data_IF_021134231068
#
_entry.id   IF_021134231068
#
_cell.length_a   1.000
_cell.length_b   1.000
_cell.length_c   1.000
_cell.angle_alpha   90.00
_cell.angle_beta   90.00
_cell.angle_gamma   90.00
#
_symmetry.space_group_name_H-M   'P 1'
#
loop_
_entity.id
_entity.type
_entity.pdbx_description
1 polymer ?
#
# COMPACT_ATOMS: atom_id res chain seq x y z
N UNK A 1 15.95 -11.24 69.40
CA UNK A 1 15.73 -11.45 68.06
C UNK A 1 16.93 -11.64 67.38
N UNK A 2 17.29 -12.26 66.65
CA UNK A 2 18.54 -12.48 66.28
C UNK A 2 17.88 -11.84 64.18
N UNK A 3 19.33 -10.94 64.28
CA UNK A 3 18.87 -10.37 62.85
C UNK A 3 18.40 -11.13 61.79
N UNK A 4 18.48 -12.70 61.57
CA UNK A 4 18.12 -13.39 60.87
C UNK A 4 16.36 -13.28 60.86
N UNK A 5 15.74 -13.23 61.89
CA UNK A 5 14.35 -12.94 61.73
C UNK A 5 14.33 -11.79 61.62
N UNK A 6 14.51 -10.69 61.80
CA UNK A 6 14.19 -9.18 61.11
C UNK A 6 14.45 -9.42 59.46
N UNK A 7 14.89 -9.75 59.02
CA UNK A 7 15.27 -10.06 58.00
C UNK A 7 14.26 -10.24 56.99
N UNK A 8 13.35 -11.86 57.83
CA UNK A 8 12.87 -12.84 57.58
C UNK A 8 11.27 -11.76 57.34
N UNK A 9 11.44 -11.10 58.28
CA UNK A 9 10.11 -10.59 58.78
C UNK A 9 9.86 -9.22 57.34
N UNK A 10 11.50 -8.33 57.49
CA UNK A 10 10.96 -7.70 56.29
C UNK A 10 11.02 -8.05 54.73
N UNK A 11 11.38 -9.29 54.53
CA UNK A 11 10.91 -9.91 52.90
C UNK A 11 9.70 -10.34 53.15
N UNK A 12 8.99 -11.21 54.42
CA UNK A 12 7.81 -11.48 54.38
C UNK A 12 6.90 -9.88 54.60
N UNK A 13 6.88 -8.94 55.00
CA UNK A 13 5.80 -7.34 54.96
C UNK A 13 6.36 -6.98 53.26
N UNK A 14 7.89 -6.92 52.26
CA UNK A 14 7.93 -6.35 51.73
C UNK A 14 7.53 -7.78 50.38
N UNK A 15 7.29 -8.73 49.99
CA UNK A 15 5.98 -9.41 49.79
C UNK A 15 4.93 -9.67 49.72
N UNK A 16 4.56 -9.44 50.95
CA UNK A 16 3.17 -9.15 50.96
C UNK A 16 2.74 -7.66 50.24
N UNK A 17 3.18 -6.39 50.48
CA UNK A 17 3.35 -5.20 50.23
C UNK A 17 3.49 -5.16 48.53
N UNK A 18 4.00 -6.09 48.13
CA UNK A 18 4.21 -6.22 46.24
C UNK A 18 3.08 -6.79 46.07
N UNK A 19 2.74 -8.26 46.73
CA UNK A 19 1.10 -9.12 46.29
C UNK A 19 0.09 -7.75 46.18
N UNK A 20 0.00 -7.14 47.64
CA UNK A 20 -0.80 -6.14 47.41
C UNK A 20 -0.81 -4.95 46.41
N UNK A 21 0.28 -5.09 45.56
CA UNK A 21 0.21 -3.96 44.79
C UNK A 21 -0.04 -4.59 42.85
N UNK A 22 0.61 -5.82 43.19
CA UNK A 22 0.84 -6.42 42.14
C UNK A 22 -0.82 -7.42 41.57
N UNK A 23 -1.62 -7.89 42.78
CA UNK A 23 -2.63 -8.24 42.42
C UNK A 23 -3.92 -7.36 41.80
N UNK A 24 -4.16 -6.07 42.52
CA UNK A 24 -4.70 -5.16 41.83
C UNK A 24 -4.62 -4.49 40.16
N UNK A 25 -3.45 -4.86 40.81
CA UNK A 25 -2.80 -4.30 39.16
C UNK A 25 -2.95 -4.81 38.15
N UNK A 26 -2.78 -6.77 38.18
CA UNK A 26 -3.08 -7.53 37.70
C UNK A 26 -4.63 -7.53 37.22
N UNK A 27 -5.37 -7.17 38.07
CA UNK A 27 -6.93 -7.41 38.16
C UNK A 27 -7.02 -6.40 36.81
N UNK A 28 -6.85 -5.20 37.41
CA UNK A 28 -6.76 -4.08 36.18
C UNK A 28 -6.50 -4.05 35.15
N UNK A 29 -5.35 -5.15 34.72
CA UNK A 29 -5.17 -5.48 33.50
C UNK A 29 -5.86 -6.30 32.79
N UNK A 30 -6.42 -7.28 33.25
CA UNK A 30 -7.74 -8.10 33.06
C UNK A 30 -8.94 -7.41 33.22
N UNK A 31 -9.52 -6.86 33.18
CA UNK A 31 -10.23 -5.94 33.31
C UNK A 31 -10.80 -4.96 32.64
N UNK A 32 -9.12 -4.11 31.83
CA UNK A 32 -8.98 -3.77 30.97
C UNK A 32 -9.32 -4.64 29.33
N UNK A 33 -8.12 -5.53 29.67
CA UNK A 33 -8.40 -6.27 28.51
C UNK A 33 -9.98 -7.22 28.46
N UNK A 34 -10.72 -7.33 29.34
CA UNK A 34 -12.04 -7.91 28.71
C UNK A 34 -12.88 -7.01 28.43
N UNK A 35 -12.99 -5.23 28.72
CA UNK A 35 -13.86 -4.26 28.14
C UNK A 35 -13.18 -4.28 27.04
N UNK A 36 -11.78 -4.26 26.45
CA UNK A 36 -11.36 -4.14 24.84
C UNK A 36 -11.48 -4.94 24.31
N UNK A 37 -11.47 -6.53 24.88
CA UNK A 37 -12.31 -7.52 23.59
C UNK A 37 -13.96 -7.15 23.58
N UNK A 38 -14.37 -7.16 25.31
CA UNK A 38 -16.48 -7.00 24.30
C UNK A 38 -16.37 -5.93 23.58
N UNK A 39 -15.95 -4.99 23.85
CA UNK A 39 -15.45 -3.51 22.41
C UNK A 39 -15.55 -3.66 21.10
N UNK A 40 -14.38 -4.41 20.73
CA UNK A 40 -13.91 -5.22 19.55
C UNK A 40 -14.99 -5.91 19.05
N UNK A 41 -15.41 -6.87 20.05
CA UNK A 41 -16.66 -7.61 19.43
C UNK A 41 -18.04 -7.09 19.64
N UNK A 42 -18.08 -6.07 19.90
CA UNK A 42 -19.46 -4.91 19.94
C UNK A 42 -19.46 -4.54 18.67
N UNK A 43 -18.48 -3.76 18.49
CA UNK A 43 -18.12 -3.32 17.00
C UNK A 43 -18.08 -4.26 15.40
N UNK A 44 -17.45 -4.94 15.62
CA UNK A 44 -17.68 -6.23 14.82
C UNK A 44 -19.04 -6.67 14.63
N UNK A 45 -20.14 -7.10 15.88
CA UNK A 45 -21.06 -7.58 15.44
C UNK A 45 -21.86 -6.28 14.80
N UNK A 46 -21.81 -4.82 15.12
CA UNK A 46 -22.46 -3.92 14.65
C UNK A 46 -22.47 -3.65 13.26
N UNK A 47 -21.10 -3.76 12.69
CA UNK A 47 -20.57 -4.27 11.11
C UNK A 47 -21.03 -4.80 10.52
N UNK A 48 -20.78 -6.29 10.84
CA UNK A 48 -21.25 -7.14 10.75
C UNK A 48 -22.99 -6.86 10.45
N UNK A 49 -23.80 -6.83 11.02
CA UNK A 49 -25.27 -6.52 11.15
C UNK A 49 -25.30 -5.92 10.04
N UNK A 50 -24.83 -4.45 9.89
CA UNK A 50 -24.92 -3.15 8.96
C UNK A 50 -24.68 -4.35 7.59
N UNK A 51 -23.58 -4.94 7.37
CA UNK A 51 -23.64 -5.72 6.40
C UNK A 51 -24.92 -6.11 5.77
N UNK A 52 -25.19 -7.24 6.72
CA UNK A 52 -26.07 -8.18 6.92
C UNK A 52 -27.16 -7.59 6.22
N UNK A 53 -28.17 -6.48 6.68
CA UNK A 53 -29.04 -5.58 7.00
C UNK A 53 -28.84 -5.44 5.01
N UNK A 54 -27.76 -4.87 4.73
CA UNK A 54 -27.66 -3.98 3.13
C UNK A 54 -27.98 -5.44 2.07
N UNK A 55 -27.12 -6.80 2.60
CA UNK A 55 -27.08 -7.64 1.35
C UNK A 55 -28.42 -8.36 1.75
N UNK A 56 -28.99 -8.08 2.74
CA UNK A 56 -31.05 -8.61 2.93
C UNK A 56 -31.51 -7.89 1.65
N UNK A 57 -31.63 -6.44 1.61
CA UNK A 57 -32.22 -5.81 1.01
C UNK A 57 -31.73 -5.36 -0.52
N UNK A 58 -30.65 -5.47 -0.41
CA UNK A 58 -29.82 -5.46 -2.01
C UNK A 58 -29.50 -6.55 -3.09
N UNK A 59 -29.72 -7.89 -2.20
CA UNK A 59 -29.67 -9.23 -2.91
C UNK A 59 -28.42 -9.26 -3.86
N UNK A 60 -27.55 -8.46 -3.29
CA UNK A 60 -26.26 -8.63 -4.41
C UNK A 60 -25.02 -8.46 -3.27
N UNK A 61 -23.79 -9.06 -3.69
CA UNK A 61 -22.68 -9.50 -2.89
C UNK A 61 -21.59 -8.00 -3.61
N UNK A 62 -21.29 -7.21 -2.34
CA UNK A 62 -20.86 -6.05 -3.31
C UNK A 62 -18.76 -6.13 -2.63
N UNK A 63 -17.70 -5.76 -4.08
CA UNK A 63 -16.85 -5.94 -4.29
C UNK A 63 -16.44 -4.54 -4.31
N UNK A 64 -15.58 -3.61 -2.93
CA UNK A 64 -15.04 -2.54 -2.60
C UNK A 64 -13.34 -2.64 -2.87
N UNK A 65 -13.05 -1.17 -3.85
CA UNK A 65 -12.07 -1.11 -4.22
C UNK A 65 -11.12 0.33 -3.01
N UNK A 66 -10.12 -0.09 -2.48
CA UNK A 66 -9.37 1.11 -1.75
C UNK A 66 -8.68 1.56 -2.80
N UNK A 67 -8.93 2.93 -3.04
CA UNK A 67 -7.73 3.65 -3.88
C UNK A 67 -7.92 5.22 -3.76
N UNK A 68 -7.42 5.83 -2.44
CA UNK A 68 -7.76 6.90 -2.06
C UNK A 68 -7.04 8.06 -3.24
N UNK A 69 -6.68 7.99 -4.34
CA UNK A 69 -6.68 8.40 -5.21
C UNK A 69 -6.59 7.97 -6.64
N UNK A 70 -8.13 7.36 -7.21
CA UNK A 70 -8.15 7.05 -8.09
C UNK A 70 -8.25 8.38 -9.03
N UNK A 71 -8.63 9.35 -9.13
CA UNK A 71 -8.52 10.47 -9.94
C UNK A 71 -6.99 11.73 -10.16
N UNK A 72 -5.82 10.53 -9.64
CA UNK A 72 -4.31 11.14 -10.06
C UNK A 72 -4.24 10.80 -11.20
N UNK A 73 -4.20 9.71 -12.32
CA UNK A 73 -4.23 9.46 -13.33
C UNK A 73 -2.80 8.84 -13.76
N UNK A 74 -2.00 8.08 -12.25
CA UNK A 74 -1.17 7.30 -12.36
C UNK A 74 -1.36 5.79 -13.39
N UNK A 75 -0.25 5.35 -13.32
CA UNK A 75 -0.68 3.43 -13.65
C UNK A 75 -1.51 2.56 -12.59
N UNK A 76 -1.45 3.24 -11.80
CA UNK A 76 -2.14 2.36 -10.81
C UNK A 76 -3.58 2.24 -10.44
N UNK A 77 -4.25 3.62 -10.98
CA UNK A 77 -5.57 3.93 -11.37
C UNK A 77 -6.30 3.58 -12.75
N UNK A 78 -5.00 3.49 -13.56
CA UNK A 78 -5.13 2.41 -14.91
C UNK A 78 -5.76 1.09 -14.77
N UNK A 79 -5.04 0.02 -13.85
CA UNK A 79 -4.73 -0.84 -13.35
C UNK A 79 -6.53 -1.13 -12.37
N UNK A 80 -6.66 -0.17 -11.54
CA UNK A 80 -7.90 -0.23 -11.25
C UNK A 80 -9.26 -0.26 -11.91
N UNK A 81 -9.29 0.50 -12.94
CA UNK A 81 -10.14 1.05 -13.94
C UNK A 81 -10.20 -0.35 -15.01
N UNK A 82 -9.20 -0.86 -15.22
CA UNK A 82 -9.14 -2.26 -15.96
C UNK A 82 -10.45 -3.53 -15.03
N UNK A 83 -9.44 -4.03 -13.57
CA UNK A 83 -9.92 -4.52 -12.92
C UNK A 83 -11.39 -4.33 -12.61
N UNK A 84 -11.77 -3.06 -12.26
CA UNK A 84 -13.24 -3.24 -12.39
C UNK A 84 -14.26 -3.54 -13.76
N UNK A 85 -13.56 -2.75 -14.50
CA UNK A 85 -14.02 -3.16 -16.28
C UNK A 85 -14.25 -5.02 -16.55
N UNK A 86 -13.22 -5.47 -16.00
CA UNK A 86 -13.40 -6.66 -16.54
C UNK A 86 -13.99 -7.56 -15.58
N UNK A 87 -13.80 -7.68 -13.80
CA UNK A 87 -15.19 -7.90 -13.54
C UNK A 87 -16.37 -7.22 -13.62
N UNK A 88 -16.81 -6.32 -13.74
CA UNK A 88 -18.31 -5.79 -14.19
C UNK A 88 -18.74 -6.52 -15.31
N UNK A 89 -17.72 -6.88 -16.51
CA UNK A 89 -18.04 -7.97 -17.62
C UNK A 89 -18.21 -9.69 -17.30
N UNK A 90 -17.32 -9.59 -15.75
CA UNK A 90 -17.46 -11.36 -16.08
C UNK A 90 -18.70 -11.46 -15.33
N UNK A 91 -19.05 -10.56 -13.71
CA UNK A 91 -19.84 -10.95 -12.94
C UNK A 91 -21.01 -9.70 -13.04
N UNK A 92 -21.89 -10.09 -13.33
CA UNK A 92 -23.30 -9.68 -13.54
C UNK A 92 -24.21 -9.40 -12.20
N UNK A 93 -24.01 -9.95 -11.19
CA UNK A 93 -25.01 -9.49 -10.15
C UNK A 93 -23.92 -9.28 -8.73
N UNK A 94 -23.28 -8.85 -9.54
CA UNK A 94 -21.71 -7.77 -8.12
C UNK A 94 -21.89 -6.63 -8.01
N UNK A 95 -22.29 -6.01 -6.62
CA UNK A 95 -21.95 -4.42 -6.99
C UNK A 95 -20.60 -3.78 -7.17
N UNK A 96 -20.64 -2.84 -7.35
CA UNK A 96 -18.89 -2.40 -7.14
C UNK A 96 -18.49 -1.02 -6.38
N UNK A 97 -17.92 -0.69 -5.37
CA UNK A 97 -17.65 0.17 -4.49
C UNK A 97 -15.71 0.87 -4.68
N UNK A 98 -15.67 2.19 -4.48
CA UNK A 98 -14.76 2.63 -4.41
C UNK A 98 -14.17 3.46 -3.78
N UNK A 99 -13.68 3.42 -2.78
CA UNK A 99 -13.30 4.45 -1.05
C UNK A 99 -12.01 4.96 -1.92
N UNK A 100 -12.25 6.48 -2.21
CA UNK A 100 -11.57 7.37 -2.75
C UNK A 100 -11.59 9.00 -1.97
N UNK A 101 -10.37 9.21 -1.55
CA UNK A 101 -10.28 10.42 -0.95
C UNK A 101 -9.95 11.66 -1.65
N UNK A 102 -10.49 11.60 -3.29
CA UNK A 102 -11.14 12.93 -4.29
C UNK A 102 -11.80 13.80 -4.07
N UNK A 103 -11.85 14.20 -2.70
CA UNK A 103 -12.92 15.49 -2.33
C UNK A 103 -13.49 16.41 -3.49
N UNK A 104 -14.26 17.15 -3.52
CA UNK A 104 -14.69 18.31 -4.85
C UNK A 104 -14.86 17.72 -5.99
N UNK A 105 -14.84 16.44 -6.37
CA UNK A 105 -15.02 16.07 -7.95
C UNK A 105 -16.01 14.77 -7.63
N UNK A 106 -16.97 14.97 -8.94
CA UNK A 106 -18.29 14.00 -8.86
C UNK A 106 -17.86 12.87 -9.01
N UNK A 107 -18.60 11.53 -9.14
CA UNK A 107 -17.90 10.48 -9.92
C UNK A 107 -17.85 10.37 -11.44
N UNK A 108 -19.05 10.93 -11.81
CA UNK A 108 -18.88 10.87 -13.03
C UNK A 108 -17.22 11.78 -13.80
N UNK A 109 -16.80 12.62 -13.48
CA UNK A 109 -15.87 13.58 -13.26
C UNK A 109 -14.78 12.34 -13.50
N UNK A 110 -14.59 11.77 -12.73
CA UNK A 110 -13.42 10.76 -12.41
C UNK A 110 -13.62 9.17 -13.57
N UNK A 111 -14.76 9.03 -13.53
CA UNK A 111 -14.83 7.86 -14.83
C UNK A 111 -14.46 8.96 -16.35
N UNK A 112 -14.90 9.88 -16.54
CA UNK A 112 -14.22 11.16 -17.44
C UNK A 112 -12.71 10.91 -17.73
N UNK A 113 -12.37 11.03 -16.48
CA UNK A 113 -11.03 10.75 -16.78
C UNK A 113 -10.24 10.05 -16.70
N UNK A 114 -10.89 8.76 -16.22
CA UNK A 114 -10.28 7.43 -16.68
C UNK A 114 -10.53 6.88 -18.49
N UNK A 115 -11.53 7.51 -18.42
CA UNK A 115 -11.85 7.75 -20.27
C UNK A 115 -10.99 8.13 -21.11
N UNK A 116 -10.87 9.63 -20.51
CA UNK A 116 -9.61 10.69 -21.34
C UNK A 116 -8.02 10.44 -21.25
N UNK A 117 -7.59 9.66 -20.06
CA UNK A 117 -6.37 9.36 -19.73
C UNK A 117 -6.26 8.08 -20.43
N UNK A 118 -7.07 7.06 -20.31
CA UNK A 118 -6.77 5.42 -20.05
C UNK A 118 -7.56 4.47 -21.49
N UNK A 119 -8.40 5.24 -21.60
CA UNK A 119 -9.51 5.24 -23.07
C UNK A 119 -10.32 3.67 -22.17
N UNK A 120 -10.50 3.95 -21.38
CA UNK A 120 -11.63 2.62 -20.01
C UNK A 120 -12.58 3.35 -19.97
N UNK A 121 -13.90 2.72 -20.45
CA UNK A 121 -15.12 2.89 -20.37
C UNK A 121 -15.76 2.01 -19.06
N UNK A 122 -16.24 2.31 -18.18
CA UNK A 122 -16.86 0.47 -17.37
C UNK A 122 -18.49 0.68 -17.89
N UNK A 123 -18.44 -0.53 -17.97
CA UNK A 123 -19.81 -0.57 -18.68
C UNK A 123 -20.90 -0.69 -17.81
N UNK A 124 -21.33 -0.78 -16.24
CA UNK A 124 -21.84 -0.53 -15.51
C UNK A 124 -21.41 1.10 -14.58
N UNK A 125 -22.56 1.69 -13.72
CA UNK A 125 -22.13 2.26 -12.63
C UNK A 125 -21.30 1.72 -11.59
N UNK A 126 -20.59 2.39 -10.76
CA UNK A 126 -19.66 2.16 -9.71
C UNK A 126 -20.40 3.39 -8.75
N UNK A 127 -20.78 2.84 -7.37
CA UNK A 127 -20.17 3.93 -6.22
C UNK A 127 -19.03 4.25 -5.82
N UNK A 128 -18.63 5.41 -5.54
CA UNK A 128 -17.95 6.20 -4.74
C UNK A 128 -18.33 6.32 -3.16
N UNK A 129 -17.34 6.02 -2.36
CA UNK A 129 -17.68 6.14 -0.75
C UNK A 129 -16.18 7.27 -0.73
N UNK A 130 -16.47 8.81 -0.37
CA UNK A 130 -15.73 10.19 -0.59
C UNK A 130 -15.34 9.73 0.96
N UNK A 131 -13.94 9.64 1.40
CA UNK A 131 -13.05 9.72 2.54
C UNK A 131 -12.41 11.13 2.71
N UNK A 132 -12.93 11.69 3.83
CA UNK A 132 -12.42 12.81 4.05
C UNK A 132 -11.18 12.98 4.50
N UNK A 133 -10.35 12.22 5.73
CA UNK A 133 -8.89 12.11 5.86
C UNK A 133 -8.02 11.38 5.21
N UNK A 134 -7.90 11.31 3.85
CA UNK A 134 -6.88 11.52 3.11
C UNK A 134 -5.62 12.05 3.68
N UNK A 135 -5.62 13.08 4.11
CA UNK A 135 -4.56 14.28 4.54
C UNK A 135 -3.68 12.73 5.31
N UNK A 136 -4.52 12.21 6.34
CA UNK A 136 -3.66 10.99 7.30
C UNK A 136 -2.62 9.92 6.49
N UNK A 137 -2.53 9.59 5.44
CA UNK A 137 -2.09 9.27 4.51
C UNK A 137 -1.16 10.05 3.63
N UNK A 138 -0.70 11.32 3.78
CA UNK A 138 -0.17 11.94 2.89
C UNK A 138 1.35 12.63 3.52
N UNK A 139 2.85 12.28 2.73
CA UNK A 139 3.90 12.20 3.31
C UNK A 139 4.08 12.96 4.10
N UNK A 140 3.54 14.96 3.78
CA UNK A 140 3.53 15.61 4.65
C UNK A 140 3.26 15.96 5.82
N UNK A 141 2.27 14.94 6.16
CA UNK A 141 2.00 14.92 7.62
C UNK A 141 3.02 13.97 8.57
N UNK A 142 4.02 13.43 8.03
CA UNK A 142 4.62 13.27 8.38
C UNK A 142 6.00 13.32 8.04
N UNK A 143 7.15 14.51 8.82
CA UNK A 143 8.58 14.91 8.54
C UNK A 143 9.63 13.61 8.76
N UNK A 144 8.93 12.93 9.97
CA UNK A 144 9.76 11.99 10.35
C UNK A 144 9.48 10.20 10.60
N UNK A 145 9.79 9.56 10.54
CA UNK A 145 9.29 8.44 10.55
C UNK A 145 7.67 7.91 9.33
N UNK A 146 7.94 8.56 8.20
CA UNK A 146 6.50 8.57 6.98
C UNK A 146 6.25 7.49 6.89
N UNK A 147 7.29 6.04 6.83
CA UNK A 147 6.41 4.72 6.43
C UNK A 147 5.18 4.58 7.65
N UNK A 148 5.51 4.49 9.32
CA UNK A 148 4.74 4.24 10.13
C UNK A 148 4.12 5.43 10.23
N UNK A 149 4.02 6.70 10.08
CA UNK A 149 3.24 7.72 10.42
C UNK A 149 1.81 7.28 9.09
N UNK A 150 2.23 7.12 7.74
CA UNK A 150 1.63 6.62 6.59
C UNK A 150 0.80 5.03 7.04
N UNK A 151 1.28 4.72 7.66
CA UNK A 151 0.68 2.99 8.08
C UNK A 151 -0.39 3.57 8.81
N UNK A 152 0.31 3.92 10.16
CA UNK A 152 -1.32 4.55 11.34
C UNK A 152 -2.09 5.10 10.96
N UNK A 153 -1.94 6.13 9.79
CA UNK A 153 -3.00 6.77 8.73
C UNK A 153 -3.75 5.88 8.36
N UNK A 154 -3.10 4.71 7.71
CA UNK A 154 -4.13 4.38 6.80
C UNK A 154 -4.92 3.29 7.49
N UNK A 155 -4.71 3.21 8.87
CA UNK A 155 -5.65 2.07 10.11
C UNK A 155 -6.75 3.51 10.11
N UNK A 156 -6.47 4.47 10.65
CA UNK A 156 -8.14 5.48 10.46
C UNK A 156 -8.29 5.64 9.39
N UNK A 157 -7.92 5.80 7.99
CA UNK A 157 -8.40 5.98 7.20
C UNK A 157 -9.32 4.79 6.84
N UNK A 158 -8.53 3.86 6.55
CA UNK A 158 -9.27 2.33 6.67
C UNK A 158 -11.04 2.16 7.80
N UNK A 159 -10.39 2.72 8.58
CA UNK A 159 -11.45 2.72 9.29
C UNK A 159 -13.09 3.64 9.26
N UNK A 160 -12.87 4.76 8.40
CA UNK A 160 -13.67 5.77 8.08
C UNK A 160 -13.99 5.08 7.05
N UNK A 161 -13.06 4.35 6.01
CA UNK A 161 -13.84 3.71 4.54
C UNK A 161 -14.97 2.37 5.51
N UNK A 162 -14.52 1.76 6.47
CA UNK A 162 -14.77 0.62 7.02
C UNK A 162 -16.85 0.84 7.94
N UNK A 163 -16.23 1.88 8.18
CA UNK A 163 -17.50 2.28 8.89
C UNK A 163 -18.55 3.04 8.13
N UNK A 164 -18.45 3.71 6.80
CA UNK A 164 -19.35 4.27 5.94
C UNK A 164 -19.94 2.60 4.94
N UNK A 165 -19.00 2.10 5.01
CA UNK A 165 -19.17 1.14 3.86
C UNK A 165 -18.30 -0.54 3.97
N UNK A 166 -19.62 -1.11 4.39
CA UNK A 166 -18.81 -2.67 5.15
C UNK A 166 -19.27 -3.38 3.77
N UNK A 167 -17.83 -3.87 3.00
CA UNK A 167 -18.42 -4.99 1.75
C UNK A 167 -18.02 -6.56 1.85
N UNK A 168 -18.50 -7.20 0.95
CA UNK A 168 -18.20 -8.70 1.05
C UNK A 168 -16.65 -9.26 1.25
N UNK A 169 -16.35 -8.56 -0.35
CA UNK A 169 -14.89 -8.26 -0.75
C UNK A 169 -13.96 -7.12 -0.60
N UNK A 170 -13.00 -6.89 -0.12
CA UNK A 170 -12.27 -5.90 0.22
C UNK A 170 -11.20 -5.86 -0.77
N UNK A 171 -10.62 -5.23 -1.59
CA UNK A 171 -9.17 -4.98 -2.15
C UNK A 171 -8.42 -3.70 -2.23
N UNK A 172 -7.53 -4.02 -1.46
CA UNK A 172 -6.11 -3.11 -1.59
C UNK A 172 -5.88 -2.81 -2.97
N UNK A 173 -6.03 -1.56 -3.21
CA UNK A 173 -5.25 -1.46 -4.47
C UNK A 173 -4.51 -0.40 -4.81
N UNK A 174 -3.98 0.12 -3.57
CA UNK A 174 -2.99 1.10 -3.69
C UNK A 174 -1.47 0.98 -2.72
N UNK A 175 -2.16 0.00 -2.09
CA UNK A 175 -0.87 -0.38 -0.85
C UNK A 175 -0.80 0.43 0.05
N UNK A 176 -1.78 0.06 0.50
CA UNK A 176 -2.22 0.60 2.15
C UNK A 176 -2.64 -0.95 2.73
N UNK A 177 -1.45 -1.53 3.32
CA UNK A 177 -1.63 -2.66 3.42
C UNK A 177 -2.21 -3.01 5.10
N UNK A 178 -2.04 -2.25 5.83
CA UNK A 178 -2.63 -2.14 7.04
C UNK A 178 -4.00 -1.96 7.83
N UNK A 179 -4.74 -1.94 6.02
CA UNK A 179 -6.22 -1.49 6.23
C UNK A 179 -6.60 -3.26 6.05
N UNK A 180 -5.85 -4.14 5.66
CA UNK A 180 -6.37 -5.51 5.18
C UNK A 180 -6.93 -6.33 6.67
N UNK A 181 -6.26 -6.32 7.27
CA UNK A 181 -6.35 -7.34 8.95
C UNK A 181 -7.53 -6.15 9.33
N UNK A 182 -7.78 -5.04 9.35
CA UNK A 182 -8.88 -4.00 9.60
C UNK A 182 -9.92 -4.73 9.17
N UNK A 183 -10.26 -4.52 8.01
CA UNK A 183 -11.43 -5.12 7.27
C UNK A 183 -11.48 -6.49 7.73
N UNK A 184 -10.62 -7.73 7.18
CA UNK A 184 -11.05 -8.78 7.58
C UNK A 184 -11.39 -8.91 8.57
N UNK A 185 -10.67 -8.45 10.18
CA UNK A 185 -11.04 -8.97 11.55
C UNK A 185 -12.03 -8.08 12.13
N UNK A 186 -12.25 -6.79 11.69
CA UNK A 186 -13.49 -6.21 12.17
C UNK A 186 -14.60 -6.34 11.60
N UNK A 187 -14.45 -5.45 9.69
CA UNK A 187 -15.40 -5.83 8.64
C UNK A 187 -15.98 -7.54 8.57
N UNK A 188 -15.18 -8.38 8.86
CA UNK A 188 -15.60 -9.92 8.57
C UNK A 188 -15.74 -10.19 7.24
N UNK A 189 -15.05 -9.53 5.90
CA UNK A 189 -14.80 -9.32 4.65
C UNK A 189 -14.02 -10.47 4.46
N UNK A 190 -14.26 -10.47 3.19
CA UNK A 190 -13.00 -11.38 2.08
C UNK A 190 -11.85 -9.97 1.73
N UNK A 191 -10.64 -10.52 1.64
CA UNK A 191 -9.68 -9.38 1.85
C UNK A 191 -8.86 -9.78 0.43
N UNK A 192 -8.49 -8.94 -0.48
CA UNK A 192 -7.29 -9.31 -1.19
C UNK A 192 -6.26 -7.91 -2.02
N UNK A 193 -5.27 -7.86 -2.33
CA UNK A 193 -4.76 -7.23 -2.25
C UNK A 193 -4.06 -6.90 -4.08
N UNK A 194 -3.83 -5.84 -4.27
CA UNK A 194 -2.78 -5.73 -5.80
C UNK A 194 -1.90 -4.70 -5.42
N UNK A 195 -0.62 -4.98 -5.57
CA UNK A 195 0.33 -4.74 -4.84
C UNK A 195 1.44 -4.22 -6.32
N UNK A 196 1.37 -2.62 -6.44
CA UNK A 196 2.19 -2.15 -7.82
C UNK A 196 3.83 -1.93 -6.96
N UNK A 197 4.14 -1.55 -5.88
CA UNK A 197 5.20 -1.62 -5.53
C UNK A 197 4.91 -1.72 -4.08
N UNK A 198 5.60 -2.53 -3.16
CA UNK A 198 5.69 -3.11 -1.42
C UNK A 198 5.91 -1.44 -0.97
N UNK A 199 5.46 -1.48 0.06
CA UNK A 199 5.57 -0.43 1.05
C UNK A 199 6.97 -0.45 1.69
N UNK A 200 7.58 -1.71 2.01
CA UNK A 200 8.72 -2.09 2.15
C UNK A 200 8.96 -3.30 1.49
N UNK A 201 10.58 -2.91 1.36
CA UNK A 201 11.27 -3.72 -0.34
C UNK A 201 12.44 -4.41 0.75
N UNK A 202 12.80 -5.35 0.74
CA UNK A 202 14.30 -6.04 1.04
C UNK A 202 15.11 -5.50 0.20
N UNK A 203 15.17 -4.33 -0.56
CA UNK A 203 16.32 -3.58 -1.06
C UNK A 203 16.61 -2.26 -0.12
N UNK A 204 14.74 -2.18 0.22
CA UNK A 204 15.18 -1.18 1.62
C UNK A 204 15.98 -1.53 2.79
N UNK A 205 15.65 -2.99 3.18
CA UNK A 205 16.03 -3.49 4.50
C UNK A 205 17.64 -3.55 4.49
N UNK A 206 18.21 -4.29 2.91
CA UNK A 206 19.46 -4.30 2.71
C UNK A 206 20.54 -2.87 2.63
N UNK A 207 20.05 -2.10 1.93
CA UNK A 207 20.31 -0.58 2.44
C UNK A 207 20.32 0.07 3.31
N UNK A 208 19.62 -0.70 4.54
CA UNK A 208 19.90 0.24 5.99
C UNK A 208 20.86 -0.71 6.28
N UNK A 209 20.88 -2.13 6.37
CA UNK A 209 21.80 -2.83 6.96
C UNK A 209 23.37 -2.75 6.51
N UNK A 210 23.25 -2.07 5.18
CA UNK A 210 25.10 -2.05 4.65
C UNK A 210 25.03 -0.35 4.95
N UNK A 211 24.16 0.04 5.40
CA UNK A 211 24.48 1.66 5.71
C UNK A 211 25.03 2.59 4.64
N UNK A 212 24.62 2.32 3.29
CA UNK A 212 24.77 3.01 1.95
C UNK A 212 23.89 3.89 1.87
N UNK A 213 24.70 5.36 1.44
CA UNK A 213 23.70 6.51 1.33
C UNK A 213 22.84 6.69 0.36
N UNK A 214 21.61 6.95 0.12
CA UNK A 214 21.25 6.86 -0.91
C UNK A 214 19.50 7.32 -0.74
N UNK A 215 18.40 7.58 -0.99
CA UNK A 215 17.12 8.60 -1.25
C UNK A 215 16.45 8.18 0.18
N UNK A 216 16.41 7.54 0.71
CA UNK A 216 15.99 7.03 2.10
C UNK A 216 16.75 6.85 3.16
N UNK A 217 18.41 7.06 2.96
CA UNK A 217 19.58 6.89 3.99
C UNK A 217 20.27 8.39 3.87
N UNK A 218 19.81 9.44 4.35
CA UNK A 218 20.84 10.07 4.27
C UNK A 218 22.16 10.48 4.82
N UNK A 219 23.21 10.75 4.92
CA UNK A 219 24.70 10.57 5.12
C UNK A 219 24.83 11.24 6.94
N UNK A 220 24.01 11.74 7.53
CA UNK A 220 23.97 11.87 8.90
C UNK A 220 23.86 10.75 9.55
N UNK A 221 22.35 10.21 10.01
CA UNK A 221 22.18 8.64 9.74
C UNK A 221 22.93 7.79 9.84
N UNK A 222 23.73 7.67 8.59
CA UNK A 222 25.08 6.44 8.09
C UNK A 222 26.10 6.77 8.58
N UNK A 223 26.53 8.02 9.04
CA UNK A 223 28.08 8.12 9.64
C UNK A 223 27.18 8.24 11.26
N UNK A 224 26.34 8.07 11.65
CA UNK A 224 26.48 7.43 13.36
C UNK A 224 25.89 6.25 13.54
N UNK A 225 26.65 5.60 14.46
CA UNK A 225 26.62 3.93 14.79
C UNK A 225 25.59 3.54 15.60
N UNK A 226 24.60 4.56 15.94
CA UNK A 226 23.54 4.35 17.17
C UNK A 226 21.87 4.85 16.60
N UNK A 227 22.48 5.90 15.80
CA UNK A 227 21.19 6.16 14.89
C UNK A 227 20.99 5.23 13.51
N UNK A 228 22.32 4.73 12.95
CA UNK A 228 21.86 3.58 12.08
C UNK A 228 21.32 1.95 12.91
N UNK A 229 21.61 1.74 14.13
CA UNK A 229 21.72 0.71 14.44
C UNK A 229 19.96 1.11 14.90
N UNK A 230 19.28 2.04 15.56
CA UNK A 230 18.02 2.11 15.87
C UNK A 230 17.36 2.02 14.49
N UNK A 231 17.90 3.19 13.04
CA UNK A 231 16.95 3.02 12.09
C UNK A 231 16.59 1.29 12.11
N UNK A 232 17.72 0.35 11.36
CA UNK A 232 17.81 -0.86 11.41
C UNK A 232 16.74 -1.69 12.50
N UNK A 233 16.75 -1.29 13.61
CA UNK A 233 15.88 -1.79 14.43
C UNK A 233 14.10 -1.62 14.05
N UNK A 234 14.10 0.29 13.74
CA UNK A 234 12.75 0.28 12.98
C UNK A 234 12.20 -0.11 11.72
N UNK A 235 13.04 -0.31 10.85
CA UNK A 235 12.95 -1.11 9.18
C UNK A 235 12.41 -2.35 9.74
N UNK A 236 13.27 -3.02 10.63
CA UNK A 236 13.26 -4.46 10.42
C UNK A 236 11.33 -5.11 11.44
N UNK A 237 11.03 -3.76 12.25
CA UNK A 237 9.83 -4.24 13.59
C UNK A 237 8.70 -3.56 12.31
N UNK A 238 8.92 -2.95 11.70
CA UNK A 238 7.92 -2.15 10.25
C UNK A 238 7.94 -3.17 9.56
N UNK A 239 8.79 -3.72 8.72
CA UNK A 239 9.14 -5.18 7.92
C UNK A 239 7.79 -6.31 8.23
N UNK A 240 8.09 -6.70 9.58
CA UNK A 240 7.39 -7.46 10.46
C UNK A 240 6.07 -7.06 10.18
N UNK A 241 5.67 -6.29 10.74
CA UNK A 241 4.17 -5.57 11.28
C UNK A 241 3.55 -5.69 9.44
N UNK A 242 4.26 -5.27 8.61
CA UNK A 242 3.78 -4.63 7.28
C UNK A 242 3.81 -6.60 6.85
N UNK A 243 4.67 -7.43 7.17
CA UNK A 243 4.53 -8.94 6.69
C UNK A 243 3.40 -9.53 7.07
N UNK A 244 2.94 -9.37 8.60
CA UNK A 244 1.63 -9.86 9.23
C UNK A 244 0.48 -9.15 9.04
N UNK A 245 0.21 -7.93 8.32
CA UNK A 245 -0.33 -7.13 8.39
C UNK A 245 -0.94 -7.63 6.46
N UNK A 246 -0.31 -8.13 5.79
CA UNK A 246 -0.17 -8.20 4.39
C UNK A 246 -0.66 -9.56 4.31
N UNK A 247 0.09 -10.76 5.19
CA UNK A 247 -0.59 -12.12 5.15
C UNK A 247 -1.77 -12.34 5.59
N UNK A 248 -2.61 -11.65 5.83
CA UNK A 248 -4.03 -11.16 6.36
C UNK A 248 -4.69 -11.28 5.23
N UNK A 249 -4.54 -11.15 3.65
CA UNK A 249 -5.05 -11.53 2.60
C UNK A 249 -5.10 -12.59 1.85
N UNK A 250 -6.59 -12.94 1.50
CA UNK A 250 -6.56 -14.22 1.07
C UNK A 250 -6.23 -14.55 -0.13
N UNK A 251 -5.67 -13.17 -1.27
CA UNK A 251 -5.59 -13.64 -2.55
C UNK A 251 -4.73 -11.80 -2.59
N UNK A 252 -3.41 -12.53 -2.86
CA UNK A 252 -2.60 -11.67 -3.18
C UNK A 252 -2.13 -11.29 -4.85
N UNK A 253 -2.04 -10.59 -5.42
CA UNK A 253 -1.61 -9.67 -6.43
C UNK A 253 -0.99 -8.82 -6.87
N UNK A 254 0.62 -9.15 -7.44
CA UNK A 254 1.67 -8.93 -7.76
C UNK A 254 1.99 -8.31 -9.78
N UNK A 255 2.16 -6.71 -9.28
CA UNK A 255 2.15 -6.64 -10.58
C UNK A 255 3.71 -7.03 -11.38
N UNK A 256 4.48 -7.74 -11.33
CA UNK A 256 5.54 -8.34 -11.37
C UNK A 256 6.25 -9.43 -10.57
N UNK A 257 7.59 -10.11 -11.23
CA UNK A 257 8.29 -10.99 -11.12
C UNK A 257 9.16 -10.14 -9.74
N UNK A 258 9.53 -9.28 -10.10
CA UNK A 258 10.30 -8.31 -8.89
C UNK A 258 9.68 -8.06 -7.69
N UNK A 259 8.34 -7.76 -7.95
CA UNK A 259 7.20 -7.70 -6.66
C UNK A 259 6.86 -8.96 -5.76
N UNK A 260 6.80 -9.46 -6.64
CA UNK A 260 6.96 -10.97 -6.11
C UNK A 260 7.31 -11.52 -5.30
N UNK A 261 9.21 -11.80 -5.37
CA UNK A 261 9.78 -11.79 -4.90
C UNK A 261 9.87 -10.83 -3.29
N UNK A 262 10.20 -9.78 -3.40
CA UNK A 262 10.05 -9.48 -2.50
C UNK A 262 8.53 -9.48 -0.78
N UNK A 263 7.38 -9.64 -1.97
CA UNK A 263 5.76 -9.74 -0.98
C UNK A 263 6.38 -11.50 -0.48
N UNK A 264 6.38 -12.61 -1.32
CA UNK A 264 7.33 -13.72 -0.83
C UNK A 264 7.67 -13.47 0.26
N UNK A 265 9.16 -12.91 0.44
CA UNK A 265 9.99 -13.25 1.21
C UNK A 265 9.46 -11.83 2.77
N UNK A 266 8.19 -11.01 2.61
CA UNK A 266 7.68 -10.38 3.96
C UNK A 266 6.78 -10.75 4.28
N UNK A 267 5.82 -11.22 3.45
CA UNK A 267 4.48 -11.70 3.70
C UNK A 267 5.09 -12.77 3.59
N UNK A 268 5.44 -13.61 3.42
CA UNK A 268 5.15 -15.36 3.88
C UNK A 268 3.89 -16.25 3.57
N UNK A 269 3.35 -15.78 2.04
CA UNK A 269 2.34 -15.96 1.94
C UNK A 269 2.22 -17.08 -0.08
N UNK A 270 3.10 -18.23 -0.29
CA UNK A 270 3.11 -18.86 -1.10
C UNK A 270 2.15 -19.01 -2.02
N UNK A 271 1.27 -19.87 -1.47
CA UNK A 271 -0.03 -20.75 -2.09
C UNK A 271 -0.97 -19.28 -1.75
N UNK A 272 -0.96 -18.10 -1.61
CA UNK A 272 -2.24 -17.39 -2.32
C UNK A 272 -1.19 -15.95 -2.93
N UNK A 273 -0.20 -15.96 -3.25
CA UNK A 273 0.42 -15.06 -4.23
C UNK A 273 0.42 -15.37 -5.44
N UNK A 274 0.01 -14.67 -6.40
CA UNK A 274 0.09 -14.74 -7.76
C UNK A 274 0.81 -13.42 -8.63
N UNK A 275 1.27 -13.54 -9.95
CA UNK A 275 1.72 -12.35 -10.60
C UNK A 275 0.77 -12.16 -11.63
N UNK A 276 0.27 -10.85 -11.55
CA UNK A 276 -0.82 -10.21 -12.55
C UNK A 276 -0.53 -8.82 -13.19
N UNK A 277 0.08 -9.06 -14.08
CA UNK A 277 1.18 -8.00 -14.77
C UNK A 277 0.09 -6.85 -15.07
N UNK A 278 0.31 -5.28 -15.14
CA UNK A 278 -0.85 -4.47 -15.96
C UNK A 278 -1.05 -4.60 -17.04
N UNK A 279 -2.44 -4.31 -17.27
CA UNK A 279 -2.16 -4.38 -18.74
C UNK A 279 -2.22 -3.22 -19.83
N UNK A 280 -1.42 -3.85 -21.05
CA UNK A 280 -0.74 -3.16 -21.73
C UNK A 280 -1.88 -3.22 -23.09
N UNK A 281 -2.58 -2.78 -22.98
CA UNK A 281 -3.99 -2.85 -24.31
C UNK A 281 -3.30 -1.90 -25.29
N UNK A 282 -2.70 -2.67 -26.57
CA UNK A 282 -2.16 -1.96 -27.44
C UNK A 282 -2.94 -2.14 -28.71
N UNK A 283 -4.60 -2.21 -28.66
CA UNK A 283 -5.15 -2.70 -30.06
C UNK A 283 -5.31 -1.42 -30.83
N UNK A 284 -5.94 -0.48 -30.18
CA UNK A 284 -5.97 0.77 -30.62
C UNK A 284 -4.65 1.69 -31.36
N UNK A 285 -3.53 1.35 -31.05
CA UNK A 285 -2.21 1.77 -31.69
C UNK A 285 -2.10 1.64 -32.73
N UNK A 286 -2.34 -0.65 -32.97
CA UNK A 286 -2.20 -1.10 -34.22
C UNK A 286 -3.33 -0.80 -35.49
N UNK A 287 -4.76 0.18 -35.19
CA UNK A 287 -5.19 0.45 -36.05
C UNK A 287 -5.05 2.28 -36.57
N UNK A 288 -3.68 2.32 -36.01
CA UNK A 288 -3.07 3.90 -36.50
C UNK A 288 -2.19 3.63 -38.14
N UNK A 289 -2.25 3.87 -38.84
CA UNK A 289 -1.70 3.58 -39.93
C UNK A 289 -0.09 3.98 -40.11
N UNK A 290 0.51 3.37 -40.54
CA UNK A 290 2.14 3.68 -40.29
C UNK A 290 2.20 4.55 -41.66
N UNK A 291 2.53 5.62 -41.47
CA UNK A 291 2.68 6.74 -42.35
C UNK A 291 4.57 6.75 -42.85
N UNK A 292 4.85 6.37 -43.73
CA UNK A 292 6.19 6.09 -44.44
C UNK A 292 6.27 7.89 -44.58
N UNK A 293 7.35 8.25 -43.10
CA UNK A 293 7.90 9.86 -44.00
C UNK A 293 8.57 9.83 -44.83
N UNK A 294 8.56 10.01 -45.92
CA UNK A 294 9.63 10.07 -47.09
C UNK A 294 10.58 10.28 -47.01
N UNK A 295 12.11 9.42 -47.25
CA UNK A 295 13.47 9.84 -47.48
C UNK A 295 13.99 10.35 -46.30
N UNK A 296 13.92 10.69 -45.49
CA UNK A 296 14.65 11.35 -43.93
C UNK A 296 14.60 9.63 -43.18
N UNK A 297 16.16 9.01 -43.41
CA UNK A 297 16.36 8.26 -42.55
C UNK A 297 17.11 9.50 -41.10
N UNK A 298 15.98 9.48 -40.46
CA UNK A 298 16.62 10.16 -39.41
C UNK A 298 16.57 8.90 -38.24
N UNK A 299 17.56 8.89 -37.20
CA UNK A 299 17.56 7.91 -36.31
C UNK A 299 17.37 8.85 -34.91
N UNK A 300 15.60 8.22 -34.95
CA UNK A 300 15.34 8.79 -33.78
C UNK A 300 15.41 7.59 -32.18
N UNK A 301 15.95 8.16 -31.42
CA UNK A 301 16.00 7.78 -30.01
C UNK A 301 14.81 8.65 -29.64
N UNK A 302 13.76 7.78 -28.51
CA UNK A 302 12.33 8.30 -27.86
C UNK A 302 12.62 7.48 -26.40
N UNK A 303 12.50 8.21 -25.32
CA UNK A 303 12.51 8.58 -23.83
C UNK A 303 11.29 8.78 -23.13
N UNK A 304 10.28 7.94 -22.86
CA UNK A 304 9.17 8.04 -22.63
C UNK A 304 8.98 7.89 -20.89
N UNK A 305 9.05 9.01 -20.44
CA UNK A 305 9.25 8.70 -18.59
C UNK A 305 8.77 10.25 -17.61
N UNK A 306 7.95 9.94 -16.97
CA UNK A 306 7.63 11.16 -16.24
C UNK A 306 9.07 12.12 -15.63
N UNK A 307 8.93 13.17 -15.69
CA UNK A 307 10.15 13.67 -14.82
C UNK A 307 10.07 13.70 -13.14
N UNK A 308 10.94 12.91 -12.76
CA UNK A 308 11.21 12.49 -11.66
C UNK A 308 12.53 12.02 -11.51
N UNK A 309 12.98 12.10 -10.35
CA UNK A 309 14.50 11.92 -9.61
C UNK A 309 14.75 10.60 -10.19
N UNK A 310 13.99 9.35 -9.83
CA UNK A 310 14.45 8.22 -10.01
C UNK A 310 14.30 7.64 -11.17
N UNK A 311 13.99 8.61 -12.40
CA UNK A 311 14.36 8.51 -14.13
C UNK A 311 15.60 8.81 -14.67
N UNK A 312 15.87 9.66 -13.84
CA UNK A 312 17.18 10.05 -14.05
C UNK A 312 17.43 10.57 -15.02
N UNK A 313 16.53 11.33 -15.64
CA UNK A 313 16.56 11.99 -17.26
C UNK A 313 18.14 12.85 -17.57
N UNK A 314 19.34 13.18 -16.39
CA UNK A 314 20.29 14.08 -16.56
C UNK A 314 21.48 13.07 -17.08
N UNK A 315 20.79 11.20 -16.62
CA UNK A 315 21.72 10.11 -16.98
C UNK A 315 21.68 10.41 -18.62
N UNK A 316 20.18 10.03 -19.08
CA UNK A 316 19.82 9.92 -20.40
C UNK A 316 20.22 10.87 -21.51
N UNK A 317 20.14 12.30 -20.73
CA UNK A 317 20.91 13.61 -21.64
C UNK A 317 22.27 13.33 -21.92
N UNK A 318 23.27 13.05 -20.49
CA UNK A 318 24.49 12.61 -20.91
C UNK A 318 25.30 11.41 -21.46
N UNK A 319 24.11 10.16 -21.12
CA UNK A 319 24.63 9.56 -22.50
C UNK A 319 24.55 9.37 -23.81
N UNK A 320 23.49 10.29 -24.21
CA UNK A 320 23.21 10.88 -25.44
C UNK A 320 24.10 11.35 -26.34
N UNK A 321 24.55 12.77 -25.56
CA UNK A 321 26.06 13.39 -25.93
C UNK A 321 27.17 12.98 -25.87
N UNK A 322 27.56 11.70 -25.24
CA UNK A 322 28.27 10.79 -25.73
C UNK A 322 27.86 10.03 -26.62
N UNK A 323 27.02 9.28 -27.48
CA UNK A 323 26.45 8.70 -28.04
C UNK A 323 26.80 10.25 -29.66
N UNK A 324 26.51 10.96 -29.46
CA UNK A 324 26.87 11.95 -30.39
C UNK A 324 28.49 12.82 -30.85
N UNK A 325 28.86 12.41 -29.76
CA UNK A 325 30.42 12.73 -29.53
C UNK A 325 31.14 11.65 -30.50
N UNK A 326 30.96 10.35 -30.14
CA UNK A 326 31.13 9.39 -30.79
C UNK A 326 30.82 9.30 -31.94
N UNK A 327 30.04 9.34 -32.70
CA UNK A 327 29.01 9.60 -33.94
C UNK A 327 30.28 10.81 -34.65
N UNK A 328 30.80 11.90 -34.47
CA UNK A 328 31.29 12.85 -35.01
C UNK A 328 32.65 12.24 -35.06
N UNK A 329 33.47 11.70 -33.69
CA UNK A 329 34.19 11.31 -34.34
C UNK A 329 34.69 10.00 -35.43
N UNK A 330 33.86 9.25 -35.30
CA UNK A 330 33.46 8.19 -36.38
C UNK A 330 34.05 8.64 -37.94
N UNK A 331 32.67 9.78 -37.96
CA UNK A 331 32.33 10.58 -39.32
C UNK A 331 33.99 10.93 -39.81
N UNK A 332 34.74 11.53 -38.74
CA UNK A 332 35.79 12.22 -39.31
C UNK A 332 37.02 11.24 -39.13
N UNK A 333 36.87 9.93 -38.81
CA UNK A 333 38.22 9.15 -39.39
C UNK A 333 37.44 8.26 -40.78
N UNK A 334 36.67 8.56 -41.31
CA UNK A 334 36.25 7.90 -42.68
C UNK A 334 36.87 8.76 -44.02
N UNK A 335 37.20 10.11 -43.46
CA UNK A 335 37.69 11.32 -44.79
C UNK A 335 38.33 11.72 -44.87
N UNK A 336 39.81 10.29 -44.89
CA UNK A 336 41.18 10.81 -44.91
C UNK A 336 41.17 9.43 -46.06
#
# INVERSE_FOLDING_TARGET
MSVHDQLVLCLCELTRLLWKLMLPLLFLSVLLIAVLVLLVLAVRFWLQSSRNARRARDGRPTVAFFHPYCNAGGGGERVLWCAIRALQRRYLDINFVVYTGDLGVMGQQILDGARRRFNIVLPRPVQFVFLRHRLLVEPGLFPHFTLLGQSVGSVFLGWEALTEFVPDLYIDSMGYTFTLPLFRYLGGCRVGSYVHYPTISTDMLSVVRERNPRFNNPDYVSNSLFLSAFKVVYYCLLAMLYGMAGSCSDLIMVNSSWTLNHILSLWRAPNRTSVVYPPCDVSAFLDVPLEEDGDKKCHSIVSIGQFRPEKDHRLQISAFKKVLDRRREGAGAGRR
#
